data_IF_430234442604
#
_entry.id   IF_430234442604
#
_cell.length_a   1.000
_cell.length_b   1.000
_cell.length_c   1.000
_cell.angle_alpha   90.00
_cell.angle_beta   90.00
_cell.angle_gamma   90.00
#
_symmetry.space_group_name_H-M   'P 1'
#
loop_
_entity.id
_entity.type
_entity.pdbx_description
1 polymer ?
#
# COMPACT_ATOMS: atom_id res chain seq x y z
N UNK A 1 7.53 11.49 -16.95
CA UNK A 1 7.37 12.28 -16.18
C UNK A 1 6.29 11.69 -14.96
N UNK A 2 6.08 12.94 -13.89
CA UNK A 2 5.48 12.89 -12.41
C UNK A 2 7.15 12.07 -10.97
N UNK A 3 6.12 12.43 -9.80
CA UNK A 3 6.55 11.82 -8.49
C UNK A 3 6.49 10.15 -7.95
N UNK A 4 7.27 9.20 -8.08
CA UNK A 4 7.60 7.81 -8.29
C UNK A 4 6.05 8.04 -6.36
N UNK A 5 5.25 6.92 -6.72
CA UNK A 5 4.38 6.92 -5.43
C UNK A 5 4.96 7.06 -4.10
N UNK A 6 6.24 6.50 -3.68
CA UNK A 6 6.75 5.76 -2.73
C UNK A 6 7.50 7.36 -2.31
N UNK A 7 7.89 8.06 -3.49
CA UNK A 7 8.65 9.39 -3.08
C UNK A 7 8.06 10.01 -2.66
N UNK A 8 6.33 10.51 -3.15
CA UNK A 8 5.47 11.60 -2.89
C UNK A 8 4.89 10.86 -1.73
N UNK A 9 4.81 9.71 -1.20
CA UNK A 9 4.32 9.75 0.43
C UNK A 9 5.32 10.29 1.35
N UNK A 10 6.80 9.80 1.04
CA UNK A 10 7.36 10.06 2.25
C UNK A 10 7.53 11.92 1.99
N UNK A 11 7.77 12.45 0.71
CA UNK A 11 7.52 13.67 0.58
C UNK A 11 6.15 14.73 1.28
N UNK A 12 5.29 14.08 1.34
CA UNK A 12 4.37 14.33 1.69
C UNK A 12 4.17 14.44 3.47
N UNK A 13 4.40 13.39 3.99
CA UNK A 13 4.84 12.31 5.08
C UNK A 13 5.79 13.68 5.83
N UNK A 14 7.20 14.13 5.39
CA UNK A 14 8.04 15.03 5.60
C UNK A 14 7.54 16.54 5.99
N UNK A 15 6.28 16.89 4.59
CA UNK A 15 6.28 18.64 4.57
C UNK A 15 5.11 18.60 5.46
N UNK A 16 4.12 17.67 5.82
CA UNK A 16 2.86 17.69 6.38
C UNK A 16 2.61 16.58 7.54
N UNK A 17 3.34 16.06 8.80
CA UNK A 17 3.71 15.21 9.33
C UNK A 17 2.18 14.61 10.16
N UNK A 18 1.71 15.64 10.45
CA UNK A 18 -0.19 15.27 10.98
C UNK A 18 -1.19 14.84 9.64
N UNK A 19 -0.81 15.15 8.31
CA UNK A 19 -1.95 15.43 7.53
C UNK A 19 -2.03 13.42 7.54
N UNK A 20 -3.56 13.35 6.96
CA UNK A 20 -3.66 11.83 6.62
C UNK A 20 -3.60 11.96 5.00
N UNK A 21 -2.97 10.88 4.83
CA UNK A 21 -2.37 10.62 3.75
C UNK A 21 -2.76 9.44 2.86
N UNK A 22 -3.10 9.26 1.60
CA UNK A 22 -4.14 7.97 0.64
C UNK A 22 -2.39 7.59 -0.01
N UNK A 23 -1.73 6.95 -0.06
CA UNK A 23 -0.93 6.26 -1.02
C UNK A 23 -1.22 5.57 -2.21
N UNK A 24 -1.57 6.31 -3.40
CA UNK A 24 -2.55 5.53 -4.54
C UNK A 24 -1.47 5.98 -5.59
N UNK A 25 -1.83 4.95 -6.99
CA UNK A 25 -1.00 4.76 -8.14
C UNK A 25 0.29 3.71 -8.06
N UNK A 26 -0.39 2.66 -8.76
CA UNK A 26 0.98 1.87 -9.25
C UNK A 26 0.72 0.90 -7.98
N UNK A 27 -0.45 0.77 -7.18
CA UNK A 27 -0.91 -0.10 -6.07
C UNK A 27 -1.32 -1.58 -6.77
N UNK A 28 -1.07 -2.90 -6.80
CA UNK A 28 -1.26 -3.68 -7.64
C UNK A 28 -1.32 -5.07 -6.80
N UNK A 29 -0.53 -5.05 -5.59
CA UNK A 29 -0.62 -6.56 -4.84
C UNK A 29 -0.66 -5.81 -2.97
N UNK A 30 -1.14 -6.73 -2.11
CA UNK A 30 -1.14 -6.32 -0.35
C UNK A 30 0.09 -6.04 -0.46
N UNK A 31 1.66 -6.83 -0.82
CA UNK A 31 2.37 -6.22 -0.15
C UNK A 31 2.97 -4.67 -0.97
N UNK A 32 2.19 -4.38 -1.84
CA UNK A 32 2.13 -3.00 -2.33
C UNK A 32 1.92 -1.81 -0.96
N UNK A 33 0.62 -2.97 -0.82
CA UNK A 33 -0.43 -2.03 0.13
C UNK A 33 0.75 -1.54 1.76
N UNK A 34 1.52 -3.00 1.86
CA UNK A 34 2.03 -2.65 3.28
C UNK A 34 2.69 -2.03 3.02
N UNK A 35 3.87 -1.65 1.74
CA UNK A 35 4.94 -0.40 1.54
C UNK A 35 4.51 0.89 1.92
N UNK A 36 3.12 1.09 0.69
CA UNK A 36 2.67 2.42 0.94
C UNK A 36 2.25 2.88 2.72
N UNK A 37 1.69 2.08 3.26
CA UNK A 37 1.62 2.10 4.85
C UNK A 37 2.71 2.02 5.65
N UNK A 38 3.72 1.68 5.36
CA UNK A 38 4.93 1.29 6.10
C UNK A 38 6.00 2.79 5.44
N UNK A 39 5.50 3.61 4.22
CA UNK A 39 6.58 4.56 4.14
C UNK A 39 5.65 5.72 4.81
N UNK A 40 4.31 5.62 5.31
CA UNK A 40 3.59 6.62 6.51
C UNK A 40 2.66 6.92 5.45
N UNK A 41 2.01 6.43 4.79
CA UNK A 41 0.26 6.45 4.59
C UNK A 41 -0.12 5.76 5.31
N UNK A 42 -1.95 6.46 5.67
CA UNK A 42 -2.81 6.18 6.50
C UNK A 42 -3.21 4.89 5.98
N UNK A 43 -3.62 4.82 4.05
CA UNK A 43 -4.34 3.96 3.67
C UNK A 43 -3.74 4.08 2.54
N UNK A 44 -4.02 2.59 1.39
CA UNK A 44 -3.53 2.84 0.23
C UNK A 44 -5.38 2.64 -0.81
N UNK A 45 -4.60 3.05 -1.81
CA UNK A 45 -6.02 3.14 -3.07
C UNK A 45 -5.75 2.67 -3.88
N UNK A 46 -6.80 1.84 -4.89
CA UNK A 46 -6.32 1.10 -6.15
C UNK A 46 -7.50 0.77 -7.30
N UNK A 47 -6.90 0.98 -8.44
CA UNK A 47 -8.10 1.36 -9.21
C UNK A 47 -7.86 0.47 -10.29
N UNK A 48 -6.40 0.30 -11.40
CA UNK A 48 -6.91 -0.11 -12.33
C UNK A 48 -6.64 -1.78 -11.90
N UNK A 49 -5.90 -2.42 -11.07
CA UNK A 49 -6.45 -4.07 -10.68
C UNK A 49 -7.77 -4.14 -10.84
N UNK A 50 -8.47 -3.25 -10.66
CA UNK A 50 -9.73 -3.56 -10.40
C UNK A 50 -10.75 -3.53 -11.53
N UNK A 51 -10.16 -2.85 -12.51
CA UNK A 51 -11.22 -2.70 -13.56
C UNK A 51 -11.24 -3.81 -14.39
N UNK A 52 -10.55 -4.75 -14.72
CA UNK A 52 -10.93 -6.02 -15.52
C UNK A 52 -11.74 -6.70 -14.39
N UNK A 53 -11.81 -6.94 -13.10
CA UNK A 53 -12.98 -7.66 -12.34
C UNK A 53 -13.99 -6.93 -12.35
N UNK A 54 -14.46 -5.89 -12.35
CA UNK A 54 -15.40 -5.22 -12.38
C UNK A 54 -15.61 -4.93 -14.19
N UNK A 55 -15.37 -5.67 -15.00
CA UNK A 55 -16.16 -6.04 -16.11
C UNK A 55 -16.72 -7.36 -16.03
N UNK A 56 -16.02 -8.20 -14.84
CA UNK A 56 -17.05 -10.05 -14.65
C UNK A 56 -18.38 -9.53 -13.76
N UNK A 57 -18.15 -8.88 -12.70
CA UNK A 57 -18.85 -8.26 -11.73
C UNK A 57 -18.56 -7.71 -10.13
N UNK A 58 -19.55 -7.75 -9.35
CA UNK A 58 -19.28 -7.22 -8.14
C UNK A 58 -18.50 -8.27 -7.29
N UNK A 59 -18.87 -9.51 -7.33
CA UNK A 59 -18.47 -10.20 -6.61
C UNK A 59 -16.41 -10.93 -7.35
N UNK A 60 -16.35 -10.48 -8.48
CA UNK A 60 -14.86 -10.96 -8.84
C UNK A 60 -14.17 -9.39 -8.56
N UNK A 61 -14.58 -8.37 -8.07
CA UNK A 61 -13.82 -6.77 -7.55
C UNK A 61 -13.48 -7.75 -6.42
N UNK A 62 -14.76 -8.11 -4.88
CA UNK A 62 -14.83 -8.44 -4.04
C UNK A 62 -13.53 -9.89 -3.55
N UNK A 63 -13.84 -10.92 -4.80
CA UNK A 63 -12.58 -12.00 -4.87
C UNK A 63 -11.41 -11.14 -4.87
N UNK A 64 -11.05 -10.15 -5.96
CA UNK A 64 -9.54 -9.55 -5.93
C UNK A 64 -9.34 -8.60 -4.67
N UNK A 65 -9.56 -7.79 -3.63
CA UNK A 65 -9.85 -7.42 -2.97
C UNK A 65 -9.42 -8.48 -1.72
N UNK A 66 -9.81 -9.63 -1.51
CA UNK A 66 -9.66 -10.39 -0.46
C UNK A 66 -8.54 -11.11 -0.92
N UNK A 67 -8.36 -11.12 -1.91
CA UNK A 67 -6.75 -11.76 -1.95
C UNK A 67 -5.56 -10.35 -2.24
N UNK A 68 -5.70 -9.29 -1.92
CA UNK A 68 -4.67 -8.12 -1.69
C UNK A 68 -4.88 -8.11 -0.08
N UNK A 69 -5.89 -8.53 -0.21
CA UNK A 69 -6.17 -8.24 1.82
C UNK A 69 -5.40 -9.43 2.34
N UNK A 70 -5.32 -10.49 1.70
CA UNK A 70 -4.59 -11.66 2.34
C UNK A 70 -2.92 -11.77 2.40
N UNK A 71 -2.94 -11.12 0.86
CA UNK A 71 -1.39 -10.87 1.04
C UNK A 71 -1.26 -9.74 2.22
N UNK A 72 -1.41 -8.84 2.20
CA UNK A 72 -1.10 -7.68 3.25
C UNK A 72 -1.14 -8.21 4.63
N UNK A 73 -2.13 -9.16 5.09
CA UNK A 73 -1.77 -9.96 6.25
C UNK A 73 -0.78 -10.60 5.97
N UNK A 74 -0.54 -11.63 5.04
CA UNK A 74 0.74 -12.05 4.67
C UNK A 74 2.14 -11.75 5.00
N UNK A 75 1.93 -10.17 4.39
CA UNK A 75 3.40 -9.46 4.89
C UNK A 75 3.23 -9.23 6.04
N UNK A 76 2.67 -8.39 6.69
CA UNK A 76 2.55 -8.18 7.80
C UNK A 76 2.67 -9.34 8.89
N UNK A 77 2.26 -10.48 9.16
CA UNK A 77 2.58 -12.02 9.85
C UNK A 77 3.88 -12.07 9.66
N UNK A 78 4.70 -11.86 8.76
CA UNK A 78 6.16 -12.29 8.14
C UNK A 78 7.03 -11.06 9.06
N UNK A 79 6.27 -10.18 8.94
CA UNK A 79 7.38 -8.74 9.51
C UNK A 79 6.89 -9.38 11.24
N UNK A 80 6.22 -9.80 11.80
CA UNK A 80 5.82 -9.78 12.75
C UNK A 80 4.48 -8.56 13.63
N UNK A 81 4.15 -7.80 12.32
CA UNK A 81 3.19 -6.56 12.93
C UNK A 81 1.85 -7.09 13.30
N UNK A 82 1.43 -6.76 14.10
CA UNK A 82 -0.50 -7.02 14.45
C UNK A 82 -1.46 -6.01 14.23
N UNK A 83 -0.87 -4.42 13.51
CA UNK A 83 -1.88 -3.53 13.38
C UNK A 83 -0.99 -2.71 12.44
N UNK A 84 -2.04 -1.93 11.36
CA UNK A 84 -1.75 -0.94 10.29
C UNK A 84 -0.71 0.07 11.34
N UNK A 85 -1.05 0.46 11.93
CA UNK A 85 -0.57 1.43 12.74
C UNK A 85 0.94 1.26 13.40
N UNK A 86 1.07 0.13 13.48
CA UNK A 86 2.39 -0.24 13.99
C UNK A 86 3.14 -0.62 12.48
N UNK A 87 2.77 -0.91 11.59
CA UNK A 87 3.37 -0.97 10.28
C UNK A 87 3.82 0.54 9.78
N UNK A 88 2.98 1.43 10.00
CA UNK A 88 3.15 3.01 9.63
C UNK A 88 4.35 3.15 9.89
N UNK A 89 5.39 3.67 9.00
CA UNK A 89 6.18 4.28 9.33
C UNK A 89 7.62 3.59 10.37
N UNK A 90 7.33 2.08 10.35
CA UNK A 90 8.23 1.15 10.53
C UNK A 90 9.40 1.19 9.85
N UNK A 91 10.52 0.64 11.03
CA UNK A 91 12.01 0.86 10.55
C UNK A 91 12.28 -0.34 9.82
N UNK A 92 11.84 -1.58 9.32
CA UNK A 92 11.76 -2.55 8.68
C UNK A 92 11.87 -2.33 6.87
N UNK A 93 11.40 -1.30 6.77
CA UNK A 93 11.41 -1.18 5.43
C UNK A 93 12.60 -0.49 4.69
N UNK A 94 13.11 -1.14 4.40
CA UNK A 94 14.48 -0.52 3.56
C UNK A 94 14.56 -0.48 2.28
N UNK A 95 15.05 0.36 1.60
CA UNK A 95 15.65 0.90 0.42
C UNK A 95 16.54 -0.34 -0.07
N UNK A 96 16.21 -1.01 -0.82
CA UNK A 96 17.34 -2.17 -1.73
C UNK A 96 18.21 -0.99 -2.84
N UNK A 97 19.31 -0.44 -2.58
CA UNK A 97 20.31 -0.47 -3.39
C UNK A 97 20.99 -1.03 -4.37
N UNK A 98 20.55 -1.01 -5.89
CA UNK A 98 20.95 -1.65 -6.91
C UNK A 98 20.37 -2.92 -7.50
N UNK A 99 19.29 -2.15 -7.74
CA UNK A 99 18.05 -3.23 -8.80
C UNK A 99 17.74 -2.03 -9.65
#
# INVERSE_FOLDING_TARGET
WGIPTAESIGMVRGAAPTMIVIGSGGIRTGVDVAKAIALGAHSAAIATPLLAPATIGGDAVASRLEEIVDELRTAMFCLGIADLESLRDTPLLQRVDGV
#
